data_IF_910153731887
#
_entry.id   IF_910153731887
#
_cell.length_a   1.000
_cell.length_b   1.000
_cell.length_c   1.000
_cell.angle_alpha   90.00
_cell.angle_beta   90.00
_cell.angle_gamma   90.00
#
_symmetry.space_group_name_H-M   'P 1'
#
loop_
_entity.id
_entity.type
_entity.pdbx_description
1 polymer ?
#
# COMPACT_ATOMS: atom_id res chain seq x y z
N UNK A 1 -1.74 26.97 21.92
CA UNK A 1 -2.89 25.43 21.85
C UNK A 1 -3.08 25.26 20.60
N UNK A 2 -3.30 24.13 19.77
CA UNK A 2 -3.53 23.89 18.78
C UNK A 2 -5.40 23.99 18.88
N UNK A 3 -5.58 24.14 17.33
CA UNK A 3 -6.75 24.23 17.77
C UNK A 3 -7.58 22.44 17.59
N UNK A 4 -8.68 22.03 17.84
CA UNK A 4 -8.72 21.04 18.33
C UNK A 4 -9.04 20.22 16.77
N UNK A 5 -10.18 20.67 16.10
CA UNK A 5 -10.07 20.18 14.64
C UNK A 5 -8.61 20.15 13.73
N UNK A 6 -7.76 20.45 14.44
CA UNK A 6 -6.46 20.04 13.39
C UNK A 6 -5.65 19.05 14.37
N UNK A 7 -6.19 18.40 15.43
CA UNK A 7 -5.27 17.43 16.40
C UNK A 7 -5.55 16.57 15.70
N UNK A 8 -6.40 15.82 14.92
CA UNK A 8 -6.53 14.57 14.51
C UNK A 8 -5.93 14.59 12.97
N UNK A 9 -6.04 15.34 11.72
CA UNK A 9 -5.71 15.29 10.83
C UNK A 9 -3.77 15.09 11.09
N UNK A 10 -3.25 15.99 12.36
CA UNK A 10 -1.73 15.51 12.64
C UNK A 10 -1.41 13.98 12.79
N UNK A 11 -2.38 13.89 13.79
CA UNK A 11 -2.24 12.82 14.36
C UNK A 11 -2.12 11.56 12.95
N UNK A 12 -2.96 11.53 12.28
CA UNK A 12 -3.19 10.75 10.94
C UNK A 12 -1.80 10.92 10.32
N UNK A 13 -1.70 12.08 10.18
CA UNK A 13 -0.13 12.47 9.39
C UNK A 13 1.08 11.94 9.97
N UNK A 14 0.82 11.89 11.27
CA UNK A 14 2.46 11.19 12.13
C UNK A 14 2.36 10.13 11.77
N UNK A 15 1.13 9.21 12.26
CA UNK A 15 1.01 7.64 11.96
C UNK A 15 1.61 7.34 10.69
N UNK A 16 1.01 7.96 9.35
CA UNK A 16 0.89 7.54 7.51
C UNK A 16 2.58 7.74 7.76
N UNK A 17 2.77 9.12 8.39
CA UNK A 17 4.83 9.42 8.17
C UNK A 17 5.60 7.83 9.15
N UNK A 18 5.27 7.25 9.67
CA UNK A 18 6.20 6.63 10.98
C UNK A 18 5.54 5.19 9.92
N UNK A 19 4.41 4.74 9.13
CA UNK A 19 4.40 3.89 8.62
C UNK A 19 4.89 3.75 7.46
N UNK A 20 4.89 4.64 6.57
CA UNK A 20 5.53 5.18 5.63
C UNK A 20 7.44 4.54 5.96
N UNK A 21 8.10 5.49 6.72
CA UNK A 21 9.06 5.79 7.03
C UNK A 21 9.84 3.91 7.24
N UNK A 22 9.12 3.37 8.17
CA UNK A 22 9.65 1.64 8.97
C UNK A 22 9.18 0.56 7.23
N UNK A 23 8.12 1.04 6.54
CA UNK A 23 7.94 0.35 5.25
C UNK A 23 8.88 0.51 4.17
N UNK A 24 9.47 2.19 3.85
CA UNK A 24 10.33 2.25 3.19
C UNK A 24 11.76 1.75 3.65
N UNK A 25 12.22 2.01 4.87
CA UNK A 25 13.83 1.72 4.93
C UNK A 25 14.27 0.18 5.36
N UNK A 26 12.53 -0.79 5.67
CA UNK A 26 13.13 -2.24 5.25
C UNK A 26 13.04 -2.72 4.10
N UNK A 27 12.59 -2.26 3.27
CA UNK A 27 12.96 -2.06 1.69
C UNK A 27 13.83 -2.33 1.01
N UNK A 28 15.24 -2.07 2.18
CA UNK A 28 16.45 -1.68 1.58
C UNK A 28 17.02 -3.19 1.82
N UNK A 29 17.21 -3.74 0.64
CA UNK A 29 17.57 -5.31 0.45
C UNK A 29 16.66 -5.87 -0.09
N UNK A 30 16.05 -5.35 -0.92
CA UNK A 30 15.22 -5.77 -1.89
C UNK A 30 15.71 -6.31 -3.18
N UNK A 31 15.70 -7.29 -4.18
CA UNK A 31 16.29 -7.49 -5.32
C UNK A 31 15.67 -6.85 -6.35
N UNK A 32 16.02 -6.02 -7.31
CA UNK A 32 15.24 -5.17 -8.52
C UNK A 32 14.31 -5.62 -9.03
N UNK A 33 14.12 -7.28 -9.11
CA UNK A 33 13.23 -7.87 -9.64
C UNK A 33 12.22 -7.58 -8.71
N UNK A 34 12.51 -7.59 -7.52
CA UNK A 34 11.28 -7.58 -6.56
C UNK A 34 10.64 -5.84 -6.48
N UNK A 35 11.68 -5.08 -6.62
CA UNK A 35 11.22 -3.93 -6.79
C UNK A 35 10.41 -3.30 -7.71
N UNK A 36 10.26 -3.77 -9.26
CA UNK A 36 9.95 -3.59 -10.29
C UNK A 36 8.53 -4.27 -10.00
N UNK A 37 8.70 -6.00 -9.84
CA UNK A 37 7.65 -6.14 -9.21
C UNK A 37 6.00 -5.90 -8.44
N UNK A 38 6.70 -5.33 -7.17
CA UNK A 38 5.95 -4.03 -6.17
C UNK A 38 5.42 -2.67 -6.61
N UNK A 39 6.41 -1.78 -7.38
CA UNK A 39 5.93 -1.32 -8.57
C UNK A 39 5.16 -1.32 -9.77
N UNK A 40 5.13 -2.54 -10.26
CA UNK A 40 4.17 -2.87 -11.16
C UNK A 40 2.71 -2.85 -10.74
N UNK A 41 2.70 -3.54 -9.39
CA UNK A 41 1.00 -4.04 -8.53
C UNK A 41 0.95 -2.84 -8.19
N UNK A 42 1.70 -1.99 -7.78
CA UNK A 42 1.09 -0.65 -7.28
C UNK A 42 0.79 0.21 -8.17
N UNK A 43 1.13 0.59 -9.64
CA UNK A 43 0.56 0.98 -10.25
C UNK A 43 -0.56 0.70 -11.19
N UNK A 44 -0.55 -1.02 -11.18
CA UNK A 44 -2.04 -1.59 -11.48
C UNK A 44 -3.22 -1.50 -10.27
N UNK A 45 -2.83 -1.74 -9.58
CA UNK A 45 -3.59 -0.86 -7.82
C UNK A 45 -4.37 0.77 -7.88
N UNK A 46 -3.64 1.52 -8.44
CA UNK A 46 -4.48 2.93 -8.64
C UNK A 46 -4.38 2.92 -9.57
N UNK A 47 -4.39 2.06 -10.81
CA UNK A 47 -5.31 2.11 -12.16
C UNK A 47 -5.40 1.16 -12.99
N UNK A 48 -6.14 0.94 -13.91
CA UNK A 48 -6.28 0.04 -15.24
C UNK A 48 -5.13 0.76 -15.97
N UNK A 49 -4.11 0.27 -16.50
CA UNK A 49 -2.85 0.61 -17.55
C UNK A 49 -2.67 -0.34 -18.68
N UNK A 50 -1.94 0.28 -19.86
CA UNK A 50 -1.83 0.19 -21.20
C UNK A 50 0.18 -0.70 -20.93
N UNK A 51 0.12 -1.75 -21.41
CA UNK A 51 1.79 -2.60 -21.41
C UNK A 51 2.42 -1.07 -21.73
N UNK A 52 2.34 0.13 -22.66
CA UNK A 52 3.16 1.35 -22.71
C UNK A 52 3.24 1.92 -21.95
N UNK A 53 1.92 1.96 -20.86
CA UNK A 53 1.98 3.13 -20.43
C UNK A 53 2.64 2.60 -18.81
N UNK A 54 3.00 0.95 -18.78
CA UNK A 54 3.82 0.19 -17.76
C UNK A 54 4.38 0.31 -18.05
N UNK A 55 5.39 0.53 -18.85
CA UNK A 55 6.78 0.48 -19.19
C UNK A 55 7.25 1.95 -19.38
N UNK A 56 6.39 2.87 -19.11
CA UNK A 56 7.16 4.23 -19.56
C UNK A 56 6.80 4.77 -17.86
N UNK A 57 6.26 4.00 -16.77
CA UNK A 57 5.94 4.52 -15.34
C UNK A 57 6.79 3.69 -14.59
N UNK A 58 7.48 2.56 -15.20
CA UNK A 58 8.76 2.06 -14.19
C UNK A 58 9.82 2.45 -14.11
N UNK A 59 10.66 2.36 -12.96
CA UNK A 59 11.71 3.16 -12.96
C UNK A 59 12.79 2.40 -14.16
N UNK A 60 13.57 3.24 -15.24
CA UNK A 60 14.40 2.59 -15.92
C UNK A 60 15.62 2.60 -15.50
N UNK A 61 16.15 1.14 -14.67
CA UNK A 61 17.98 1.17 -14.46
C UNK A 61 18.04 0.05 -14.88
N UNK A 62 19.10 -0.36 -15.61
CA UNK A 62 20.09 -1.36 -15.85
C UNK A 62 19.82 -2.61 -17.14
N UNK A 63 20.15 -2.06 -18.23
CA UNK A 63 19.74 -2.37 -19.78
C UNK A 63 19.01 -3.39 -20.42
N UNK A 64 18.74 -2.49 -21.56
CA UNK A 64 17.32 -3.15 -22.62
C UNK A 64 16.69 -4.44 -22.88
N UNK A 65 17.33 -5.45 -22.46
CA UNK A 65 17.31 -6.50 -23.20
C UNK A 65 16.75 -7.50 -22.14
N UNK A 66 17.27 -7.45 -20.35
CA UNK A 66 17.18 -8.09 -19.66
C UNK A 66 15.65 -7.83 -18.56
N UNK A 67 15.27 -6.34 -18.89
CA UNK A 67 14.26 -5.78 -18.41
C UNK A 67 12.47 -6.56 -19.45
N UNK A 68 12.77 -6.14 -20.66
CA UNK A 68 11.67 -7.05 -21.22
C UNK A 68 11.17 -8.08 -21.08
N UNK A 69 12.21 -8.80 -20.55
CA UNK A 69 12.03 -10.55 -20.47
C UNK A 69 11.07 -10.92 -18.83
N UNK A 70 11.90 -9.91 -18.18
CA UNK A 70 11.29 -9.91 -16.47
C UNK A 70 9.56 -9.08 -16.06
N UNK A 71 10.02 -8.17 -16.83
CA UNK A 71 8.28 -7.47 -17.83
C UNK A 71 7.40 -8.28 -17.77
N UNK A 72 7.81 -8.75 -18.92
CA UNK A 72 6.59 -9.22 -19.23
C UNK A 72 6.23 -10.84 -19.04
N UNK A 73 7.04 -11.08 -17.80
CA UNK A 73 7.02 -12.43 -16.34
C UNK A 73 6.17 -12.01 -15.92
N UNK A 74 5.97 -11.33 -15.26
CA UNK A 74 5.91 -9.98 -13.78
C UNK A 74 3.97 -9.80 -14.49
N UNK A 75 4.15 -9.19 -15.73
CA UNK A 75 3.06 -8.59 -15.96
C UNK A 75 2.14 -9.88 -16.19
N UNK A 76 1.75 -11.09 -16.78
CA UNK A 76 1.73 -12.41 -16.84
C UNK A 76 1.38 -12.71 -15.25
N UNK A 77 2.28 -12.85 -14.72
CA UNK A 77 1.88 -13.03 -13.16
C UNK A 77 0.91 -12.21 -12.41
N UNK A 78 1.34 -11.22 -12.53
CA UNK A 78 0.10 -10.13 -11.97
C UNK A 78 -1.18 -9.19 -12.62
N UNK A 79 -0.86 -9.09 -13.68
CA UNK A 79 -2.24 -8.71 -14.47
C UNK A 79 -3.10 -9.64 -15.30
N UNK A 80 -4.45 -9.13 -15.47
CA UNK A 80 -5.23 -9.87 -16.17
C UNK A 80 -5.34 -8.59 -17.28
N UNK A 81 -4.77 -9.37 -18.69
CA UNK A 81 -5.49 -8.58 -19.99
C UNK A 81 -7.16 -8.69 -20.34
N UNK A 82 -7.56 -7.37 -20.35
CA UNK A 82 -8.80 -6.80 -20.42
C UNK A 82 -8.99 -6.23 -22.26
N UNK A 83 -9.42 -6.89 -22.67
CA UNK A 83 -9.55 -6.70 -24.34
C UNK A 83 -10.12 -5.15 -24.54
N UNK A 84 -9.85 -4.86 -25.62
CA UNK A 84 -10.38 -3.64 -26.09
C UNK A 84 -12.15 -3.58 -26.62
N UNK A 85 -13.00 -2.49 -25.91
CA UNK A 85 -13.88 -2.38 -26.06
C UNK A 85 -14.93 -1.74 -26.86
N UNK A 86 -15.52 -1.65 -27.31
CA UNK A 86 -16.73 0.10 -27.97
C UNK A 86 -17.13 0.58 -26.90
N UNK A 87 -16.92 2.02 -26.68
CA UNK A 87 -18.01 2.89 -26.14
C UNK A 87 -19.14 2.94 -26.92
N UNK A 88 -20.39 3.01 -26.44
CA UNK A 88 -21.54 3.72 -27.16
C UNK A 88 -21.52 4.63 -27.67
N UNK A 89 -20.50 5.38 -28.01
CA UNK A 89 -20.01 6.69 -28.78
C UNK A 89 -19.56 5.96 -30.17
N UNK A 90 -19.28 4.83 -30.50
CA UNK A 90 -17.96 4.08 -31.32
C UNK A 90 -16.80 4.50 -31.43
N UNK A 91 -16.10 4.59 -30.39
CA UNK A 91 -14.91 5.30 -30.04
C UNK A 91 -14.25 3.63 -29.36
N UNK A 92 -13.30 3.18 -30.10
CA UNK A 92 -12.75 2.18 -29.56
C UNK A 92 -11.44 2.08 -28.29
N UNK A 93 -11.48 1.74 -27.17
CA UNK A 93 -11.06 1.69 -25.84
C UNK A 93 -10.01 0.81 -26.35
N UNK A 94 -8.67 1.28 -26.11
CA UNK A 94 -7.57 0.44 -25.97
C UNK A 94 -7.58 -1.14 -24.87
N UNK A 95 -7.21 -2.01 -25.19
CA UNK A 95 -6.98 -3.19 -24.06
C UNK A 95 -5.98 -2.59 -22.96
N UNK A 96 -6.36 -2.87 -21.87
CA UNK A 96 -6.09 -2.59 -20.44
C UNK A 96 -5.29 -3.69 -19.73
N UNK A 97 -4.62 -3.55 -18.98
CA UNK A 97 -4.07 -4.83 -17.97
C UNK A 97 -4.78 -4.48 -16.76
N UNK A 98 -5.41 -5.10 -15.83
CA UNK A 98 -5.88 -5.01 -14.11
C UNK A 98 -5.38 -5.99 -13.40
N UNK A 99 -5.42 -5.73 -11.81
CA UNK A 99 -4.40 -6.55 -11.21
C UNK A 99 -5.45 -8.25 -10.82
N UNK A 100 -4.82 -9.31 -11.12
CA UNK A 100 -5.10 -10.28 -10.81
C UNK A 100 -5.95 -10.28 -9.43
N UNK A 101 -6.55 -11.35 -9.21
CA UNK A 101 -7.65 -11.89 -7.51
C UNK A 101 -6.06 -11.85 -6.41
N UNK A 102 -5.21 -12.80 -6.85
CA UNK A 102 -4.39 -13.01 -6.16
C UNK A 102 -3.61 -11.35 -5.79
N UNK A 103 -3.36 -10.66 -6.35
CA UNK A 103 -2.71 -9.54 -6.32
C UNK A 103 -3.35 -9.02 -5.17
N UNK A 104 -4.39 -8.92 -4.95
CA UNK A 104 -5.35 -7.79 -4.42
C UNK A 104 -5.32 -9.08 -2.78
N UNK A 105 -5.16 -9.73 -2.54
CA UNK A 105 -5.29 -10.58 -1.51
C UNK A 105 -3.59 -10.96 -1.15
N UNK A 106 -2.41 -11.07 -2.03
CA UNK A 106 -1.11 -11.16 -1.26
C UNK A 106 -0.10 -10.03 -1.38
N UNK A 107 -0.01 -9.24 -2.53
CA UNK A 107 0.96 -8.42 -3.00
C UNK A 107 0.43 -6.85 -2.42
N UNK A 108 -0.76 -6.99 -2.93
CA UNK A 108 -1.69 -5.32 -2.49
C UNK A 108 -1.02 -4.91 -0.88
N UNK A 109 -0.38 -3.19 -1.29
CA UNK A 109 0.52 -2.80 0.13
C UNK A 109 -0.22 -1.31 -0.52
N UNK A 110 -1.03 -0.76 0.51
CA UNK A 110 -1.77 0.70 0.84
C UNK A 110 -0.49 1.31 0.92
N UNK A 111 0.35 1.04 2.32
CA UNK A 111 1.65 2.26 2.16
C UNK A 111 1.96 2.14 1.38
N UNK A 112 2.76 1.27 0.76
CA UNK A 112 3.42 1.75 -0.73
C UNK A 112 2.73 2.44 -1.80
N UNK A 113 1.55 2.29 -1.98
CA UNK A 113 0.98 2.58 -2.60
C UNK A 113 1.35 4.70 -1.97
N UNK A 114 0.49 4.78 -1.19
CA UNK A 114 0.89 6.46 -1.11
C UNK A 114 2.34 6.56 -0.80
N UNK A 115 3.07 6.01 -0.33
CA UNK A 115 4.72 6.47 -0.87
C UNK A 115 4.82 6.51 -2.05
N UNK A 116 4.34 5.79 -3.65
CA UNK A 116 4.21 6.26 -4.85
C UNK A 116 3.34 7.24 -5.43
N UNK A 117 2.12 7.27 -4.87
CA UNK A 117 1.20 8.15 -5.58
C UNK A 117 1.13 9.75 -5.12
N UNK A 118 1.87 10.19 -6.79
CA UNK A 118 1.89 11.52 -6.87
C UNK A 118 0.48 12.50 -6.09
N UNK A 119 -0.80 11.95 -6.06
CA UNK A 119 -1.62 12.39 -6.36
C UNK A 119 -2.65 11.51 -4.96
N UNK A 120 -3.44 12.08 -4.12
CA UNK A 120 -4.54 11.53 -3.21
C UNK A 120 -5.44 10.70 -4.25
N UNK A 121 -5.84 11.03 -4.32
CA UNK A 121 -7.43 10.58 -5.85
C UNK A 121 -6.52 9.47 -6.19
N UNK A 122 -5.24 8.94 -6.21
CA UNK A 122 -4.59 7.50 -6.59
C UNK A 122 -4.44 6.77 -6.13
N UNK A 123 -4.15 6.87 -4.38
CA UNK A 123 -4.66 6.07 -2.93
C UNK A 123 -5.88 5.94 -2.75
N UNK A 124 -7.03 6.73 -3.13
CA UNK A 124 -8.41 6.70 -2.82
C UNK A 124 -8.92 5.47 -3.88
N UNK A 125 -8.17 5.49 -5.59
CA UNK A 125 -9.00 5.04 -6.40
C UNK A 125 -8.00 3.33 -6.13
N UNK A 126 -6.93 3.11 -5.20
CA UNK A 126 -6.52 1.30 -5.16
C UNK A 126 -7.27 1.38 -3.49
N UNK A 127 -8.05 2.02 -2.93
CA UNK A 127 -8.29 1.86 -1.70
C UNK A 127 -10.31 1.24 -1.91
N UNK A 128 -10.90 1.99 -2.93
CA UNK A 128 -12.27 1.53 -3.92
C UNK A 128 -12.41 0.78 -4.45
N UNK A 129 -10.91 0.19 -5.36
CA UNK A 129 -11.12 -0.88 -5.97
C UNK A 129 -10.56 -2.28 -5.27
N UNK A 130 -10.08 -1.91 -4.05
CA UNK A 130 -9.30 -3.13 -3.07
C UNK A 130 -11.18 -3.44 -2.49
N UNK A 131 -11.84 -2.07 -2.24
CA UNK A 131 -12.97 -2.77 -1.26
C UNK A 131 -14.20 -3.27 -2.44
N UNK A 132 -14.04 -2.59 -3.72
CA UNK A 132 -15.01 -3.26 -5.06
C UNK A 132 -14.59 -5.29 -4.85
N UNK A 133 -13.26 -5.64 -4.90
CA UNK A 133 -12.75 -6.68 -4.92
C UNK A 133 -13.23 -7.28 -3.54
N UNK A 134 -13.11 -7.04 -2.62
CA UNK A 134 -13.58 -7.58 -1.47
C UNK A 134 -15.26 -7.55 -1.58
N UNK A 135 -15.85 -6.89 -1.93
CA UNK A 135 -17.17 -7.31 -2.09
C UNK A 135 -17.67 -8.30 -3.12
N UNK A 136 -16.98 -8.28 -4.33
CA UNK A 136 -17.21 -9.43 -5.06
C UNK A 136 -17.02 -10.78 -4.44
N UNK A 137 -15.91 -10.64 -4.09
CA UNK A 137 -15.29 -12.11 -3.58
C UNK A 137 -16.16 -12.38 -2.22
N UNK A 138 -17.51 -11.41 -1.48
CA UNK A 138 -18.07 -12.16 -0.59
C UNK A 138 -17.68 -11.90 0.25
N UNK A 139 -16.07 -11.13 0.65
CA UNK A 139 -15.68 -10.84 2.28
C UNK A 139 -16.03 -9.68 3.08
N UNK A 140 -16.82 -8.62 2.13
CA UNK A 140 -17.25 -7.53 2.98
C UNK A 140 -18.80 -7.79 2.48
N UNK A 141 -19.43 -7.13 3.35
CA UNK A 141 -20.90 -6.95 3.31
C UNK A 141 -22.01 -5.46 3.63
N UNK A 142 -22.58 -5.30 3.16
CA UNK A 142 -23.22 -4.00 3.14
C UNK A 142 -22.15 -3.11 2.32
N UNK A 143 -22.95 -1.88 3.05
CA UNK A 143 -21.70 -0.52 3.13
C UNK A 143 -20.75 -0.51 4.00
N UNK A 144 -20.37 -1.61 4.71
CA UNK A 144 -18.87 -1.62 5.32
C UNK A 144 -18.00 -0.72 4.30
N UNK A 145 -16.93 -0.34 5.22
CA UNK A 145 -15.48 0.09 4.22
C UNK A 145 -14.63 -1.13 5.18
N UNK A 146 -13.67 -1.84 4.25
CA UNK A 146 -12.44 -2.65 4.40
C UNK A 146 -11.55 -2.21 5.51
N UNK A 147 -10.76 -2.38 6.67
CA UNK A 147 -9.40 -1.39 6.74
C UNK A 147 -8.78 -2.06 6.07
N UNK A 148 -7.83 -1.14 5.51
CA UNK A 148 -6.29 -1.02 5.09
C UNK A 148 -5.65 -2.69 4.88
N UNK A 149 -5.34 -2.75 4.06
CA UNK A 149 -4.90 -4.50 3.88
C UNK A 149 -3.36 -4.18 4.13
N UNK A 150 -2.83 -3.35 5.36
CA UNK A 150 -1.22 -2.81 5.62
C UNK A 150 -0.72 -4.05 5.67
N UNK A 151 0.70 -4.23 5.22
CA UNK A 151 1.21 -5.80 4.77
C UNK A 151 2.60 -4.84 5.57
N UNK A 152 3.21 -6.02 6.72
CA UNK A 152 3.94 -6.20 7.57
C UNK A 152 6.06 -5.93 6.78
N UNK A 153 6.38 -5.26 7.07
CA UNK A 153 7.59 -5.06 6.54
C UNK A 153 8.08 -6.23 6.10
N UNK A 154 9.70 -6.48 5.11
CA UNK A 154 10.12 -7.59 5.68
C UNK A 154 11.53 -7.23 6.39
N UNK A 155 12.31 -7.90 6.55
CA UNK A 155 13.20 -8.05 7.51
C UNK A 155 14.47 -7.16 7.06
N UNK A 156 14.98 -6.39 7.87
CA UNK A 156 16.04 -5.20 7.29
C UNK A 156 17.06 -6.26 6.99
N UNK A 157 18.15 -5.92 5.70
CA UNK A 157 18.92 -6.39 6.04
C UNK A 157 20.19 -6.23 6.97
N UNK A 158 20.84 -7.41 7.38
CA UNK A 158 21.58 -7.50 8.87
C UNK A 158 22.55 -6.51 9.47
N UNK A 159 22.97 -5.59 8.20
CA UNK A 159 23.77 -4.77 8.10
C UNK A 159 23.31 -3.21 8.70
N UNK A 160 22.02 -3.00 8.28
CA UNK A 160 21.33 -2.22 8.83
C UNK A 160 20.74 -1.69 9.61
N UNK A 161 20.27 -1.01 10.47
CA UNK A 161 19.78 -0.80 11.94
C UNK A 161 18.29 -0.51 11.51
N UNK A 162 17.54 -1.39 12.21
CA UNK A 162 15.76 -1.20 11.91
C UNK A 162 15.67 -0.38 12.53
N UNK A 163 14.84 0.67 11.98
CA UNK A 163 13.91 1.73 12.37
C UNK A 163 12.74 1.27 13.29
N UNK A 164 12.26 0.53 13.18
CA UNK A 164 11.15 -0.20 13.99
C UNK A 164 11.39 -0.29 15.42
N UNK A 165 12.73 -0.27 15.70
CA UNK A 165 13.24 0.00 17.04
C UNK A 165 12.28 1.31 17.88
N UNK A 166 12.26 2.04 17.11
CA UNK A 166 11.58 3.16 17.69
C UNK A 166 10.10 3.08 18.45
N UNK A 167 9.62 1.90 17.99
CA UNK A 167 7.99 1.32 18.09
C UNK A 167 8.08 0.74 19.31
N UNK A 168 9.83 0.38 20.18
CA UNK A 168 9.87 0.08 21.21
C UNK A 168 10.31 0.88 22.31
N UNK A 169 10.29 2.07 21.79
CA UNK A 169 10.12 3.22 22.93
C UNK A 169 8.65 3.45 24.08
N UNK A 170 9.17 3.98 25.05
CA UNK A 170 7.84 3.73 26.16
C UNK A 170 7.18 4.99 25.88
N UNK A 171 7.94 5.88 25.34
CA UNK A 171 6.68 6.85 24.60
C UNK A 171 5.54 6.85 23.81
N UNK A 172 6.39 5.95 22.57
CA UNK A 172 5.84 5.55 21.22
C UNK A 172 4.61 4.56 21.52
N UNK A 173 4.71 3.40 22.91
CA UNK A 173 4.15 2.88 23.18
C UNK A 173 2.50 3.02 24.17
N UNK A 174 3.27 4.10 25.39
CA UNK A 174 2.02 4.84 25.71
C UNK A 174 1.30 5.93 24.15
N UNK A 175 1.79 6.55 23.64
CA UNK A 175 1.48 7.02 22.91
C UNK A 175 0.41 6.00 21.54
N UNK A 176 0.42 4.67 21.33
CA UNK A 176 -0.89 4.04 20.54
C UNK A 176 -1.67 3.50 21.69
N UNK A 177 -1.56 3.33 22.76
CA UNK A 177 -2.67 3.04 23.94
C UNK A 177 -3.33 3.82 23.97
N UNK A 178 -2.84 5.01 24.22
CA UNK A 178 -3.51 6.23 24.31
C UNK A 178 -4.61 6.73 23.18
N UNK A 179 -4.05 6.28 21.74
CA UNK A 179 -5.20 6.41 20.81
C UNK A 179 -5.99 5.57 20.52
N UNK A 180 -5.44 4.60 20.97
CA UNK A 180 -6.63 3.06 21.41
C UNK A 180 -7.80 3.27 22.30
N UNK A 181 -7.40 3.84 23.22
CA UNK A 181 -8.04 4.44 24.33
C UNK A 181 -9.68 5.08 24.07
N UNK A 182 -8.45 6.09 23.75
CA UNK A 182 -9.53 7.10 23.07
C UNK A 182 -10.28 6.79 22.25
N UNK A 183 -10.38 6.28 21.26
CA UNK A 183 -11.26 5.51 19.85
C UNK A 183 -12.05 4.53 21.00
N UNK A 184 -12.24 4.12 22.03
CA UNK A 184 -12.47 3.66 22.86
C UNK A 184 -14.14 4.38 23.44
N UNK A 185 -13.16 5.63 23.28
CA UNK A 185 -14.53 6.85 24.53
C UNK A 185 -14.97 7.65 23.15
N UNK A 186 -14.24 7.92 22.42
CA UNK A 186 -14.58 9.48 21.15
C UNK A 186 -14.86 8.59 19.69
N UNK A 187 -16.07 9.00 19.25
CA UNK A 187 -16.72 8.53 18.10
C UNK A 187 -15.90 9.12 17.01
N UNK A 188 -15.39 10.10 17.19
CA UNK A 188 -14.47 11.08 16.26
C UNK A 188 -13.15 10.54 15.73
N UNK A 189 -12.81 9.96 16.63
CA UNK A 189 -11.59 8.97 16.36
C UNK A 189 -11.60 8.77 14.43
N UNK A 190 -10.49 9.17 13.67
CA UNK A 190 -11.35 8.36 12.24
C UNK A 190 -10.83 7.00 12.34
N UNK A 191 -11.54 6.19 11.68
CA UNK A 191 -11.27 4.51 11.62
C UNK A 191 -9.80 4.37 11.09
N UNK A 192 -9.16 5.38 9.92
CA UNK A 192 -7.64 5.53 9.07
C UNK A 192 -6.58 5.37 10.32
N UNK A 193 -6.79 6.21 11.49
CA UNK A 193 -5.79 6.44 12.61
C UNK A 193 -6.37 5.28 13.68
N UNK A 194 -7.51 4.49 13.93
CA UNK A 194 -7.17 3.29 14.35
C UNK A 194 -6.61 1.80 13.99
N UNK A 195 -6.77 1.88 12.09
CA UNK A 195 -6.20 1.24 11.78
C UNK A 195 -4.57 1.26 11.45
N UNK A 196 -3.86 2.32 11.29
CA UNK A 196 -2.28 2.55 11.52
C UNK A 196 -1.76 2.21 12.95
N UNK A 197 -2.73 2.86 13.72
CA UNK A 197 -2.14 2.65 15.28
C UNK A 197 -2.10 1.25 15.79
N UNK A 198 -3.20 0.39 14.77
CA UNK A 198 -2.95 -1.65 15.54
C UNK A 198 -2.03 -1.62 14.35
N UNK A 199 -1.81 -1.52 13.22
CA UNK A 199 -0.81 -1.77 12.41
C UNK A 199 0.72 -1.35 13.02
N UNK A 200 1.46 -0.19 13.29
CA UNK A 200 2.01 0.19 14.04
C UNK A 200 2.45 -0.40 15.58
N UNK A 201 1.61 -0.79 16.24
CA UNK A 201 1.72 -1.94 17.02
C UNK A 201 1.90 -3.57 16.69
N UNK A 202 1.36 -3.86 15.49
CA UNK A 202 1.51 -5.31 15.36
C UNK A 202 2.90 -5.31 14.48
N UNK A 203 3.37 -4.29 13.85
CA UNK A 203 5.25 -3.86 13.68
C UNK A 203 6.19 -4.30 15.00
N UNK A 204 5.72 -3.46 16.31
CA UNK A 204 6.37 -3.41 17.40
C UNK A 204 6.11 -4.79 18.21
N UNK A 205 5.22 -5.87 17.88
CA UNK A 205 5.12 -7.22 18.28
C UNK A 205 6.27 -7.97 17.39
N UNK A 206 5.85 -8.05 15.91
CA UNK A 206 6.97 -8.65 15.48
C UNK A 206 8.75 -8.23 15.25
N UNK A 207 8.75 -7.08 16.08
CA UNK A 207 9.97 -6.56 16.19
C UNK A 207 10.96 -7.64 16.89
N UNK A 208 12.30 -8.29 16.24
CA UNK A 208 13.04 -9.15 17.30
C UNK A 208 14.21 -8.78 16.96
N UNK A 209 14.43 -7.52 18.29
CA UNK A 209 15.72 -7.04 18.12
C UNK A 209 17.18 -7.75 18.24
N UNK A 210 17.14 -9.27 18.54
CA UNK A 210 18.08 -10.31 18.04
C UNK A 210 18.12 -10.93 17.04
N UNK A 211 17.24 -11.36 16.23
CA UNK A 211 17.55 -12.17 15.19
C UNK A 211 18.30 -11.61 14.09
#
# INVERSE_FOLDING_TARGET
FLEQDKVLPMLEAALTFLAMLFSVRTNLGMSEAEVTRQEMVSLLCMGDRTHSQLMDLLPEKCGTSAHSRDFEAFLEEVALYKQPNFEAGGNLLQGMYVPRGSVWEREYDPVHVVLRAVHRKDYQASMDRYTHFMRQNGRLKGSATPWPPFRLPRNVHPELVDPRKLLQCKTMQAALFIILFKALKDPEVPEQVLALAVYLLEMALQFHPHS
#
